data_IF_936940275622
#
_entry.id   IF_936940275622
#
_cell.length_a   1.000
_cell.length_b   1.000
_cell.length_c   1.000
_cell.angle_alpha   90.00
_cell.angle_beta   90.00
_cell.angle_gamma   90.00
#
_symmetry.space_group_name_H-M   'P 1'
#
loop_
_entity.id
_entity.type
_entity.pdbx_description
1 polymer ?
#
# COMPACT_ATOMS: atom_id res chain seq x y z
N UNK A 1 -8.51 -20.05 31.58
CA UNK A 1 -9.27 -20.72 30.38
C UNK A 1 -10.30 -20.07 29.50
N UNK A 2 -11.54 -19.98 29.38
CA UNK A 2 -12.60 -19.32 29.26
C UNK A 2 -12.44 -17.69 29.38
N UNK A 3 -12.10 -17.06 30.02
CA UNK A 3 -11.88 -15.57 30.23
C UNK A 3 -10.45 -15.36 29.46
N UNK A 4 -9.57 -16.06 29.08
CA UNK A 4 -8.50 -16.20 28.55
C UNK A 4 -8.80 -16.17 26.69
N UNK A 5 -9.56 -17.19 26.26
CA UNK A 5 -9.74 -17.04 25.67
C UNK A 5 -10.86 -16.14 24.59
N UNK A 6 -12.15 -15.75 25.61
CA UNK A 6 -12.53 -14.30 25.12
C UNK A 6 -11.32 -13.20 24.88
N UNK A 7 -10.51 -12.81 25.78
CA UNK A 7 -9.82 -11.98 25.46
C UNK A 7 -9.12 -12.16 24.22
N UNK A 8 -8.25 -12.99 23.75
CA UNK A 8 -7.79 -13.14 22.85
C UNK A 8 -8.14 -13.14 21.52
N UNK A 9 -9.74 -13.69 21.05
CA UNK A 9 -10.48 -13.39 20.20
C UNK A 9 -11.11 -11.79 20.01
N UNK A 10 -11.33 -11.73 21.12
CA UNK A 10 -11.62 -9.54 20.92
C UNK A 10 -10.35 -8.81 20.38
N UNK A 11 -8.76 -9.03 20.99
CA UNK A 11 -8.00 -8.61 20.24
C UNK A 11 -7.47 -9.25 18.75
N UNK A 12 -7.87 -9.97 18.42
CA UNK A 12 -8.23 -11.04 17.31
C UNK A 12 -9.22 -9.98 15.76
N UNK A 13 -10.14 -9.79 16.72
CA UNK A 13 -11.53 -9.24 15.86
C UNK A 13 -10.63 -7.43 15.88
N UNK A 14 -10.08 -7.09 16.69
CA UNK A 14 -9.39 -5.46 16.50
C UNK A 14 -8.04 -5.41 15.51
N UNK A 15 -7.54 -6.29 15.27
CA UNK A 15 -6.16 -6.78 14.92
C UNK A 15 -6.65 -6.69 13.24
N UNK A 16 -7.62 -7.40 12.86
CA UNK A 16 -8.44 -7.18 11.59
C UNK A 16 -9.08 -5.97 11.41
N UNK A 17 -9.91 -5.44 12.40
CA UNK A 17 -10.35 -4.16 12.08
C UNK A 17 -9.52 -3.19 11.80
N UNK A 18 -8.60 -2.93 12.45
CA UNK A 18 -6.83 -2.08 12.13
C UNK A 18 -6.21 -2.26 10.79
N UNK A 19 -5.88 -3.61 10.41
CA UNK A 19 -5.79 -4.01 8.98
C UNK A 19 -6.31 -3.48 8.04
N UNK A 20 -8.09 -3.94 8.31
CA UNK A 20 -9.22 -3.17 7.25
C UNK A 20 -9.02 -1.72 7.16
N UNK A 21 -8.61 -1.13 8.55
CA UNK A 21 -8.52 0.32 8.02
C UNK A 21 -7.18 0.90 7.05
N UNK A 22 -6.13 0.07 7.63
CA UNK A 22 -5.00 0.83 6.82
C UNK A 22 -5.12 0.20 5.52
N UNK A 23 -5.73 -1.21 4.62
CA UNK A 23 -5.74 -1.26 3.50
C UNK A 23 -6.98 -0.47 2.67
N UNK A 24 -7.95 -0.14 3.67
CA UNK A 24 -8.90 1.11 3.24
C UNK A 24 -8.18 2.27 2.63
N UNK A 25 -7.38 2.95 3.47
CA UNK A 25 -6.26 4.12 3.48
C UNK A 25 -5.41 3.79 2.09
N UNK A 26 -5.01 2.93 1.87
CA UNK A 26 -4.34 2.45 0.72
C UNK A 26 -5.00 2.45 -0.60
N UNK A 27 -6.09 2.15 -0.80
CA UNK A 27 -7.31 2.64 -1.68
C UNK A 27 -7.12 4.13 -1.83
N UNK A 28 -8.27 4.61 -0.65
CA UNK A 28 -8.32 5.94 -0.56
C UNK A 28 -7.09 7.13 -1.24
N UNK A 29 -5.31 6.49 -0.39
CA UNK A 29 -4.83 7.55 -1.26
C UNK A 29 -4.50 7.37 -2.60
N UNK A 30 -4.34 5.37 -3.31
CA UNK A 30 -4.65 5.19 -4.86
C UNK A 30 -5.53 6.29 -5.55
N UNK A 31 -6.78 6.19 -4.98
CA UNK A 31 -8.00 7.20 -5.56
C UNK A 31 -7.43 8.69 -5.81
N UNK A 32 -7.05 8.87 -4.77
CA UNK A 32 -6.76 10.70 -5.02
C UNK A 32 -5.39 10.61 -5.94
N UNK A 33 -4.68 9.80 -6.14
CA UNK A 33 -3.44 9.77 -6.94
C UNK A 33 -4.19 9.58 -8.38
N UNK A 34 -4.80 8.86 -8.55
CA UNK A 34 -6.35 8.82 -9.85
C UNK A 34 -7.00 9.49 -9.94
N UNK A 35 -7.51 10.55 -9.04
CA UNK A 35 -7.92 12.14 -9.35
C UNK A 35 -7.12 12.95 -9.69
N UNK A 36 -5.82 13.17 -9.35
CA UNK A 36 -4.59 13.94 -10.23
C UNK A 36 -4.35 13.45 -11.68
N UNK A 37 -4.83 12.02 -12.18
CA UNK A 37 -4.60 12.09 -13.50
C UNK A 37 -5.76 12.54 -14.62
N UNK A 38 -7.15 12.99 -13.69
CA UNK A 38 -8.20 13.58 -14.10
C UNK A 38 -8.12 15.04 -14.39
N UNK A 39 -7.43 15.53 -13.17
CA UNK A 39 -7.72 16.95 -12.70
C UNK A 39 -6.61 17.28 -12.17
N UNK A 40 -5.32 17.82 -12.62
CA UNK A 40 -4.10 17.74 -12.07
C UNK A 40 -4.21 19.72 -11.58
N UNK A 41 -5.09 20.43 -11.58
CA UNK A 41 -5.30 21.35 -10.87
C UNK A 41 -5.68 21.22 -8.91
N UNK A 42 -6.18 19.98 -8.77
CA UNK A 42 -6.36 19.53 -7.61
C UNK A 42 -5.21 19.09 -6.70
N UNK A 43 -3.88 19.26 -7.11
CA UNK A 43 -2.56 19.05 -6.65
C UNK A 43 -2.48 19.45 -5.21
N UNK A 44 -2.43 20.93 -4.84
CA UNK A 44 -2.73 21.50 -3.88
C UNK A 44 -3.26 20.83 -2.62
N UNK A 45 -4.89 20.60 -3.09
CA UNK A 45 -6.00 19.93 -2.19
C UNK A 45 -5.13 18.23 -2.08
N UNK A 46 -4.91 17.94 -2.97
CA UNK A 46 -4.64 16.17 -2.84
C UNK A 46 -3.61 15.93 -2.02
N UNK A 47 -2.61 16.83 -2.14
CA UNK A 47 -1.33 16.84 -1.47
C UNK A 47 -1.34 16.88 -0.06
N UNK A 48 -2.56 17.72 0.66
CA UNK A 48 -2.34 17.80 1.81
C UNK A 48 -3.75 17.08 2.38
N UNK A 49 -4.67 16.62 1.44
CA UNK A 49 -5.42 14.84 1.86
C UNK A 49 -4.80 14.07 2.01
N UNK A 50 -3.21 13.70 1.21
CA UNK A 50 -2.61 12.79 1.78
C UNK A 50 -1.51 12.69 2.66
N UNK A 51 -1.28 13.66 3.18
CA UNK A 51 -0.50 14.10 4.20
C UNK A 51 -1.54 14.00 5.55
N UNK A 52 -2.72 14.47 5.65
CA UNK A 52 -3.57 13.95 6.32
C UNK A 52 -3.71 12.21 6.53
N UNK A 53 -3.90 12.05 5.37
CA UNK A 53 -4.30 10.50 5.64
C UNK A 53 -3.13 9.62 5.94
N UNK A 54 -2.27 9.90 5.70
CA UNK A 54 -0.76 9.14 6.18
C UNK A 54 -0.17 9.82 7.37
N UNK A 55 -0.84 10.51 8.24
CA UNK A 55 -0.66 10.84 9.97
C UNK A 55 -1.69 9.86 9.86
N UNK A 56 -3.19 9.65 9.61
CA UNK A 56 -3.77 8.71 9.83
C UNK A 56 -3.59 7.11 9.87
N UNK A 57 -2.46 6.86 8.89
CA UNK A 57 -2.12 5.41 8.81
C UNK A 57 -1.32 5.26 9.87
N UNK A 58 -0.34 6.11 10.07
CA UNK A 58 0.91 5.92 11.02
C UNK A 58 0.10 5.81 12.51
N UNK A 59 -0.95 6.59 12.94
CA UNK A 59 -1.65 6.39 13.94
C UNK A 59 -2.40 5.18 14.33
N UNK A 60 -2.68 4.71 13.10
CA UNK A 60 -3.11 3.08 13.09
C UNK A 60 -2.21 1.93 13.27
N UNK A 61 -0.90 2.12 12.72
CA UNK A 61 0.62 1.38 13.00
C UNK A 61 0.65 1.61 14.30
N UNK A 62 0.53 2.76 14.64
CA UNK A 62 0.92 2.70 16.15
C UNK A 62 0.03 1.80 17.20
N UNK A 63 -1.22 1.99 17.08
CA UNK A 63 -2.27 1.44 17.68
C UNK A 63 -1.93 -0.15 17.18
N UNK A 64 -1.31 -0.41 16.30
CA UNK A 64 -1.48 -2.21 15.88
C UNK A 64 -0.04 -2.51 16.88
N UNK A 65 0.82 -2.04 17.51
CA UNK A 65 2.34 -2.10 18.12
C UNK A 65 1.69 -2.26 19.57
N UNK A 66 0.75 -1.11 19.82
CA UNK A 66 0.16 -1.51 21.77
C UNK A 66 -0.58 -2.32 21.81
N UNK A 67 -1.60 -2.61 20.67
CA UNK A 67 -1.82 -3.60 21.17
C UNK A 67 -0.93 -5.13 21.50
N UNK A 68 0.06 -4.92 20.52
CA UNK A 68 0.46 -6.16 20.41
C UNK A 68 1.96 -6.24 21.76
N UNK A 69 2.09 -5.47 22.30
CA UNK A 69 2.78 -5.26 23.41
C UNK A 69 2.05 -5.88 24.62
N UNK A 70 0.54 -5.60 24.54
CA UNK A 70 -0.42 -6.25 25.32
C UNK A 70 -0.84 -7.83 25.37
N UNK A 71 -0.28 -8.09 24.13
CA UNK A 71 -0.74 -9.59 23.81
C UNK A 71 0.15 -10.56 23.99
N UNK A 72 -0.09 -10.86 25.13
CA UNK A 72 0.93 -12.39 25.54
C UNK A 72 0.31 -14.21 25.42
N UNK A 73 -0.81 -13.18 24.08
CA UNK A 73 -0.83 -15.14 23.48
C UNK A 73 -0.34 -15.26 22.15
N UNK A 74 0.47 -14.66 21.72
CA UNK A 74 1.23 -14.77 20.90
C UNK A 74 3.06 -14.40 20.89
N UNK A 75 3.43 -15.69 20.37
CA UNK A 75 5.10 -15.74 20.26
C UNK A 75 5.60 -14.24 19.38
N UNK A 76 7.08 -14.36 19.84
CA UNK A 76 7.77 -13.04 19.01
C UNK A 76 7.73 -13.18 17.72
N UNK A 77 7.65 -13.99 16.56
CA UNK A 77 7.76 -14.30 15.41
C UNK A 77 6.04 -13.74 14.90
N UNK A 78 5.15 -14.48 14.80
CA UNK A 78 4.10 -14.21 15.25
C UNK A 78 3.60 -12.44 15.22
N UNK A 79 4.31 -11.70 16.35
CA UNK A 79 4.16 -10.29 16.39
C UNK A 79 4.74 -9.58 15.42
N UNK A 80 6.70 -10.32 15.23
CA UNK A 80 7.09 -9.23 13.96
C UNK A 80 6.50 -9.51 12.78
N UNK A 81 5.61 -10.39 12.38
CA UNK A 81 5.00 -10.86 10.73
C UNK A 81 3.55 -10.04 11.07
N UNK A 82 3.31 -9.77 12.32
CA UNK A 82 2.35 -8.95 12.13
C UNK A 82 2.38 -7.43 12.39
N UNK A 83 3.71 -6.66 12.72
CA UNK A 83 4.15 -5.30 12.61
C UNK A 83 4.60 -5.35 11.15
N UNK A 84 5.08 -6.33 10.48
CA UNK A 84 5.57 -6.05 9.28
C UNK A 84 4.61 -5.94 8.16
N UNK A 85 3.79 -6.74 8.66
CA UNK A 85 2.12 -6.55 7.65
C UNK A 85 1.77 -5.23 7.56
N UNK A 86 1.77 -4.45 9.13
CA UNK A 86 1.34 -3.15 9.67
C UNK A 86 1.80 -1.65 8.80
N UNK A 87 3.10 -1.98 9.07
CA UNK A 87 4.16 -0.98 8.39
C UNK A 87 4.02 -1.26 6.73
N UNK A 88 4.00 -2.44 5.66
CA UNK A 88 4.01 -2.16 5.10
C UNK A 88 2.65 -1.88 3.99
N UNK A 89 1.83 -2.23 4.93
CA UNK A 89 0.24 -1.46 4.56
C UNK A 89 0.66 -0.15 4.52
N UNK A 90 1.16 0.69 5.17
CA UNK A 90 1.17 2.18 5.70
C UNK A 90 2.48 2.58 4.53
N UNK A 91 3.25 1.47 4.50
CA UNK A 91 4.38 2.13 3.15
C UNK A 91 3.44 2.25 1.82
N UNK A 92 2.31 1.71 1.30
CA UNK A 92 1.78 1.96 0.65
C UNK A 92 1.00 3.20 0.50
N UNK A 93 0.55 3.67 1.56
CA UNK A 93 0.46 5.34 1.62
C UNK A 93 1.26 6.26 1.68
N UNK A 94 2.29 6.20 2.65
CA UNK A 94 3.43 6.77 2.59
C UNK A 94 4.25 6.75 0.77
N UNK A 95 3.87 6.14 0.11
CA UNK A 95 4.85 6.21 -0.91
C UNK A 95 3.93 6.68 -1.90
N UNK A 96 2.53 7.04 -1.76
CA UNK A 96 1.98 7.80 -2.89
C UNK A 96 1.59 8.84 -2.11
N UNK A 97 1.72 9.64 -1.01
CA UNK A 97 2.08 10.75 -0.37
C UNK A 97 3.29 11.54 -0.62
N UNK A 98 4.08 10.80 -0.82
CA UNK A 98 5.99 11.05 -1.43
C UNK A 98 5.95 11.63 -2.58
N UNK A 99 5.17 10.79 -3.38
CA UNK A 99 4.93 11.12 -4.59
C UNK A 99 4.23 12.03 -5.61
N UNK A 100 3.14 12.42 -5.13
CA UNK A 100 2.47 13.84 -4.95
C UNK A 100 2.99 15.02 -4.18
N UNK A 101 3.84 14.80 -3.32
CA UNK A 101 4.32 16.05 -2.80
C UNK A 101 5.51 16.19 -3.26
N UNK A 102 5.92 14.85 -4.50
CA UNK A 102 6.99 15.75 -5.23
C UNK A 102 6.82 15.80 -6.42
N UNK A 103 5.67 15.62 -6.91
CA UNK A 103 4.80 16.40 -8.20
C UNK A 103 4.53 17.73 -7.60
N UNK A 104 4.71 18.24 -6.28
CA UNK A 104 4.18 19.84 -6.05
C UNK A 104 5.65 20.74 -6.41
N UNK A 105 7.00 20.34 -6.61
CA UNK A 105 8.33 20.74 -7.03
C UNK A 105 8.05 20.63 -8.83
N UNK A 106 7.49 20.61 -9.46
CA UNK A 106 7.40 20.26 -11.06
C UNK A 106 6.61 21.83 -11.15
N UNK A 107 6.70 22.04 -12.80
CA UNK A 107 6.09 23.27 -13.07
C UNK A 107 4.68 21.83 -14.07
N UNK A 108 3.49 21.87 -13.49
CA UNK A 108 2.50 21.60 -13.96
C UNK A 108 2.36 22.26 -14.84
N UNK A 109 1.65 22.08 -15.82
CA UNK A 109 0.68 22.67 -17.10
C UNK A 109 -0.30 22.34 -16.54
N UNK A 110 -2.02 23.47 -16.34
CA UNK A 110 -2.80 23.66 -16.05
C UNK A 110 -3.91 22.28 -16.61
N UNK A 111 -3.95 21.01 -16.02
CA UNK A 111 -4.93 19.74 -16.45
C UNK A 111 -4.15 18.59 -17.18
N UNK A 112 -2.85 19.00 -16.45
CA UNK A 112 -2.28 17.42 -17.26
C UNK A 112 -1.01 17.14 -15.86
N UNK A 113 -1.16 15.98 -15.83
CA UNK A 113 0.04 15.07 -15.02
C UNK A 113 1.28 14.32 -15.68
N UNK A 114 2.27 14.03 -15.55
CA UNK A 114 3.51 13.53 -16.53
C UNK A 114 2.66 11.80 -16.67
N UNK A 115 2.98 11.45 -18.07
CA UNK A 115 2.30 10.25 -18.52
C UNK A 115 2.91 8.97 -17.61
N UNK A 116 4.04 9.09 -16.71
CA UNK A 116 3.87 8.32 -15.95
C UNK A 116 3.16 7.95 -14.79
N UNK A 117 3.35 8.94 -14.08
CA UNK A 117 2.10 9.10 -12.97
C UNK A 117 0.78 8.94 -13.41
N UNK A 118 0.54 8.95 -14.47
CA UNK A 118 -0.94 8.54 -14.93
C UNK A 118 -1.04 6.72 -15.24
N UNK A 119 0.23 6.41 -15.57
CA UNK A 119 0.13 5.03 -16.11
C UNK A 119 0.56 4.04 -14.15
N UNK A 120 1.40 4.60 -13.65
CA UNK A 120 1.71 3.91 -12.47
C UNK A 120 0.05 4.19 -11.45
N UNK A 121 -0.61 5.33 -11.06
CA UNK A 121 -1.94 5.47 -10.97
C UNK A 121 -2.95 4.49 -11.00
N UNK A 122 -2.74 4.34 -12.11
CA UNK A 122 -3.90 2.44 -12.57
C UNK A 122 -3.45 1.57 -12.06
N UNK A 123 -1.93 1.23 -11.86
CA UNK A 123 -1.71 -0.06 -11.38
C UNK A 123 -2.08 -0.06 -9.91
N UNK A 124 -1.42 1.11 -9.14
CA UNK A 124 -1.57 1.17 -7.38
C UNK A 124 -2.66 1.06 -7.51
N UNK A 125 -3.81 1.48 -8.42
CA UNK A 125 -5.22 1.78 -7.74
C UNK A 125 -5.46 0.22 -7.80
N UNK A 126 -5.09 -0.54 -8.67
CA UNK A 126 -6.24 -1.75 -8.54
C UNK A 126 -5.12 -3.06 -7.86
N UNK A 127 -4.02 -2.85 -7.40
CA UNK A 127 -3.15 -3.16 -6.49
C UNK A 127 -3.42 -3.27 -4.92
N UNK A 128 -3.93 -1.84 -5.07
CA UNK A 128 -4.56 -1.55 -3.28
C UNK A 128 -6.04 -1.86 -2.82
N UNK A 129 -6.95 -2.44 -4.27
CA UNK A 129 -8.26 -2.92 -4.20
C UNK A 129 -8.41 -4.59 -4.02
N UNK A 130 -6.96 -5.32 -4.73
CA UNK A 130 -6.67 -6.50 -4.71
C UNK A 130 -6.49 -6.80 -2.52
N UNK A 131 -5.62 -6.34 -2.17
CA UNK A 131 -4.61 -5.75 -1.02
C UNK A 131 -6.42 -5.81 -0.09
N UNK A 132 -6.88 -4.51 -0.35
CA UNK A 132 -8.71 -4.49 0.62
C UNK A 132 -8.75 -5.85 0.31
N UNK A 133 -9.29 -6.24 -0.50
CA UNK A 133 -10.22 -7.13 -0.90
C UNK A 133 -9.41 -8.42 0.00
N UNK A 134 -8.15 -8.97 -0.29
CA UNK A 134 -7.44 -9.82 0.78
C UNK A 134 -7.24 -9.80 2.10
N UNK A 135 -7.19 -8.77 2.72
CA UNK A 135 -7.08 -8.09 3.72
C UNK A 135 -8.38 -8.60 4.38
N UNK A 136 -9.80 -8.22 4.11
CA UNK A 136 -10.96 -8.79 4.18
C UNK A 136 -11.23 -10.32 4.49
N UNK A 137 -10.91 -10.85 3.82
CA UNK A 137 -10.93 -12.39 3.60
C UNK A 137 -10.15 -13.04 5.00
N UNK A 138 -9.20 -12.50 5.61
CA UNK A 138 -8.05 -12.94 6.44
C UNK A 138 -9.01 -13.28 8.12
N UNK A 139 -10.13 -12.80 7.89
CA UNK A 139 -11.19 -12.76 8.97
C UNK A 139 -11.72 -14.76 9.07
N UNK A 140 -11.80 -15.19 7.55
CA UNK A 140 -12.15 -16.11 7.32
C UNK A 140 -11.27 -16.81 6.73
N UNK A 141 -10.12 -17.14 7.28
CA UNK A 141 -8.70 -17.90 6.21
C UNK A 141 -9.26 -18.78 5.76
N UNK A 142 -9.88 -19.94 6.64
CA UNK A 142 -10.14 -21.33 6.29
C UNK A 142 -10.93 -21.45 4.78
N UNK A 143 -12.17 -20.22 4.75
CA UNK A 143 -12.85 -20.45 3.63
C UNK A 143 -12.68 -19.63 2.47
N UNK A 144 -11.84 -18.81 2.94
CA UNK A 144 -11.33 -17.88 1.66
C UNK A 144 -9.65 -17.67 1.43
N UNK A 145 -9.34 -18.86 1.56
CA UNK A 145 -7.74 -19.19 1.21
C UNK A 145 -7.68 -19.03 -0.14
N UNK A 146 -8.80 -19.48 -1.25
CA UNK A 146 -8.39 -19.59 -2.49
C UNK A 146 -8.71 -18.17 -2.89
N UNK A 147 -9.24 -16.97 -2.39
CA UNK A 147 -9.57 -15.85 -2.79
C UNK A 147 -8.52 -15.11 -2.11
N UNK A 148 -7.65 -15.16 -1.21
CA UNK A 148 -6.72 -14.45 -0.99
C UNK A 148 -5.35 -14.88 -1.54
N UNK A 149 -5.48 -15.96 -2.10
CA UNK A 149 -4.10 -16.78 -3.37
C UNK A 149 -4.34 -16.08 -4.40
N UNK A 150 -5.38 -15.94 -4.89
CA UNK A 150 -5.94 -15.25 -6.34
C UNK A 150 -5.85 -14.01 -6.52
N UNK A 151 -5.91 -13.15 -5.37
CA UNK A 151 -5.66 -12.04 -4.78
C UNK A 151 -3.89 -11.24 -5.15
N UNK A 152 -3.25 -12.38 -4.61
CA UNK A 152 -1.86 -12.25 -4.41
C UNK A 152 -1.21 -12.38 -5.82
N UNK A 153 -1.79 -13.73 -6.21
CA UNK A 153 -1.39 -13.85 -8.02
C UNK A 153 -1.34 -12.30 -8.74
N UNK A 154 -2.70 -11.61 -8.65
CA UNK A 154 -3.15 -10.91 -9.33
C UNK A 154 -2.08 -9.32 -8.51
N UNK A 155 -2.07 -8.84 -7.76
CA UNK A 155 -1.00 -8.24 -7.14
C UNK A 155 0.65 -8.39 -7.86
N UNK A 156 1.39 -9.82 -8.07
CA UNK A 156 2.18 -9.86 -8.51
C UNK A 156 2.26 -9.43 -9.60
N UNK A 157 0.95 -9.67 -11.09
CA UNK A 157 1.18 -9.71 -12.26
C UNK A 157 1.38 -7.84 -12.32
N UNK A 158 0.84 -7.13 -11.25
CA UNK A 158 0.19 -5.56 -11.69
C UNK A 158 2.09 -5.15 -11.43
N UNK A 159 2.94 -5.71 -10.47
CA UNK A 159 4.02 -5.43 -10.05
C UNK A 159 4.51 -5.19 -11.14
N UNK A 160 4.47 -6.35 -12.06
CA UNK A 160 5.30 -6.83 -13.43
C UNK A 160 4.76 -6.11 -14.49
N UNK A 161 3.62 -5.55 -14.28
CA UNK A 161 3.19 -4.57 -15.43
C UNK A 161 3.92 -2.92 -15.03
N UNK A 162 3.71 -2.55 -13.63
CA UNK A 162 4.54 -1.72 -12.90
C UNK A 162 5.98 -1.51 -13.61
N UNK A 163 6.60 -2.41 -12.99
CA UNK A 163 8.40 -3.11 -13.96
C UNK A 163 7.96 -2.58 -15.20
N UNK A 164 7.54 -2.71 -16.55
CA UNK A 164 7.61 -2.48 -17.45
C UNK A 164 7.14 -0.88 -17.61
N UNK A 165 6.21 -0.82 -16.89
CA UNK A 165 6.01 1.20 -16.57
C UNK A 165 7.46 1.80 -16.72
N UNK A 166 8.20 1.00 -15.34
CA UNK A 166 9.30 2.04 -14.78
C UNK A 166 10.75 2.07 -15.93
N UNK A 167 10.77 0.41 -16.78
CA UNK A 167 11.47 0.09 -17.46
C UNK A 167 11.48 0.80 -18.85
N UNK A 168 10.12 1.38 -19.36
CA UNK A 168 9.92 2.44 -20.41
C UNK A 168 10.38 3.88 -20.29
N UNK A 169 10.33 3.84 -18.83
CA UNK A 169 10.41 5.69 -17.99
C UNK A 169 11.30 5.88 -18.40
N UNK A 170 12.07 5.28 -18.01
CA UNK A 170 13.59 4.77 -17.03
C UNK A 170 14.87 5.64 -18.55
N UNK A 171 14.45 4.31 -19.30
CA UNK A 171 14.89 4.35 -20.67
C UNK A 171 14.64 5.76 -21.42
N UNK A 172 13.77 6.49 -21.48
CA UNK A 172 13.10 7.73 -21.90
C UNK A 172 13.27 9.03 -21.33
N UNK A 173 13.52 8.56 -19.88
CA UNK A 173 14.05 9.87 -19.03
C UNK A 173 15.86 9.87 -19.11
N UNK A 174 16.58 8.76 -18.99
CA UNK A 174 17.96 8.65 -19.30
C UNK A 174 18.43 9.20 -20.59
N UNK A 175 17.56 8.65 -21.72
CA UNK A 175 18.38 9.01 -23.48
C UNK A 175 17.92 9.54 -23.87
N UNK A 176 16.64 10.98 -23.70
CA UNK A 176 15.88 11.90 -24.57
C UNK A 176 17.06 12.93 -24.33
N UNK A 177 17.65 13.47 -25.06
CA UNK A 177 18.48 14.98 -25.61
C UNK A 177 18.09 15.74 -24.40
N UNK A 178 18.51 16.86 -23.47
CA UNK A 178 18.17 17.89 -22.97
C UNK A 178 18.94 18.96 -22.85
N UNK A 179 18.59 20.14 -23.75
CA UNK A 179 19.86 21.29 -24.10
C UNK A 179 19.26 22.21 -23.05
N UNK A 180 18.22 22.37 -22.24
CA UNK A 180 17.75 23.23 -21.03
C UNK A 180 18.14 22.82 -19.43
N UNK A 181 18.63 23.26 -18.93
CA UNK A 181 19.35 23.11 -17.60
C UNK A 181 17.46 23.22 -16.46
N UNK A 182 16.60 23.97 -16.70
CA UNK A 182 15.60 23.97 -16.12
C UNK A 182 14.65 22.62 -16.53
N UNK A 183 14.90 22.02 -17.33
CA UNK A 183 14.01 20.64 -18.49
C UNK A 183 14.90 19.86 -17.51
N UNK A 184 16.14 19.76 -17.44
CA UNK A 184 17.28 18.77 -16.73
C UNK A 184 16.43 18.55 -15.44
N UNK A 185 16.34 19.99 -14.74
CA UNK A 185 16.28 19.68 -12.98
C UNK A 185 14.34 19.04 -12.89
N UNK A 186 12.97 19.64 -14.01
CA UNK A 186 12.25 18.71 -14.17
C UNK A 186 12.19 17.30 -14.50
N UNK A 187 12.96 17.03 -15.35
CA UNK A 187 13.69 15.18 -15.46
C UNK A 187 13.64 14.78 -14.72
N UNK A 188 14.53 15.34 -13.63
CA UNK A 188 15.31 14.74 -12.31
C UNK A 188 14.27 14.70 -11.25
N UNK A 189 13.39 15.66 -10.93
CA UNK A 189 12.32 15.32 -9.95
C UNK A 189 10.90 14.59 -10.90
N UNK A 190 10.96 13.88 -11.90
CA UNK A 190 10.20 12.98 -12.50
C UNK A 190 11.16 11.89 -12.64
N UNK A 191 12.02 11.87 -12.88
CA UNK A 191 12.60 10.30 -12.15
C UNK A 191 12.34 9.92 -11.22
N UNK A 192 12.91 10.72 -9.82
CA UNK A 192 12.51 10.43 -8.42
C UNK A 192 10.86 9.97 -8.60
N UNK A 193 9.89 10.42 -8.67
CA UNK A 193 8.74 9.98 -8.72
C UNK A 193 8.54 8.90 -9.75
N UNK A 194 8.71 8.64 -10.94
CA UNK A 194 8.70 7.13 -10.87
C UNK A 194 9.40 6.24 -10.01
N UNK A 195 10.10 6.54 -9.51
CA UNK A 195 11.33 5.60 -8.41
C UNK A 195 10.40 5.38 -7.54
N UNK A 196 9.87 6.60 -6.87
CA UNK A 196 8.64 5.91 -5.81
C UNK A 196 7.96 5.75 -6.04
N UNK A 197 6.95 5.60 -7.08
CA UNK A 197 5.77 5.28 -7.60
C UNK A 197 5.89 3.37 -7.98
N UNK A 198 7.48 2.70 -8.39
CA UNK A 198 7.83 1.50 -8.36
C UNK A 198 8.04 1.47 -6.68
N UNK A 199 8.66 1.51 -6.43
CA UNK A 199 8.82 1.38 -4.89
C UNK A 199 7.75 1.02 -4.12
N UNK A 200 6.76 1.89 -4.38
CA UNK A 200 4.78 1.72 -3.86
C UNK A 200 4.56 0.41 -4.27
N UNK A 201 5.00 0.54 -5.79
CA UNK A 201 4.17 -1.52 -6.44
C UNK A 201 4.98 -2.27 -5.65
N UNK A 202 6.51 -2.20 -5.09
CA UNK A 202 6.51 -3.33 -4.53
C UNK A 202 6.64 -3.71 -2.87
N UNK A 203 6.50 -2.25 -2.38
CA UNK A 203 5.34 -2.58 -1.02
C UNK A 203 3.99 -3.19 -1.36
N UNK A 204 3.47 -3.05 -2.14
CA UNK A 204 2.50 -3.74 -3.05
C UNK A 204 2.32 -5.36 -3.12
N UNK A 205 3.37 -5.60 -3.36
CA UNK A 205 3.91 -6.95 -3.27
C UNK A 205 4.55 -7.84 -2.50
N UNK A 206 4.98 -6.95 -1.53
CA UNK A 206 5.83 -7.22 -0.57
C UNK A 206 4.15 -7.89 0.47
N UNK A 207 3.21 -6.87 0.39
CA UNK A 207 1.77 -7.09 1.32
C UNK A 207 1.45 -8.47 1.04
N UNK A 208 1.19 -8.61 -0.61
CA UNK A 208 0.89 -9.96 -0.73
C UNK A 208 1.92 -11.10 -0.40
N UNK A 209 2.95 -11.11 -0.57
CA UNK A 209 4.29 -12.06 -0.08
C UNK A 209 3.72 -12.56 1.49
N UNK A 210 3.34 -11.29 2.74
CA UNK A 210 3.16 -11.42 3.59
C UNK A 210 2.13 -12.00 3.71
N UNK A 211 0.61 -11.82 3.41
CA UNK A 211 -0.61 -12.60 3.38
C UNK A 211 -0.41 -13.74 2.82
N UNK A 212 0.36 -14.23 1.82
CA UNK A 212 0.71 -15.81 1.31
C UNK A 212 1.56 -16.25 2.47
N UNK A 213 2.36 -15.46 2.93
CA UNK A 213 3.19 -15.99 4.48
C UNK A 213 1.61 -16.82 5.41
N UNK A 214 0.83 -15.71 5.81
CA UNK A 214 -0.52 -15.59 6.57
C UNK A 214 -1.40 -17.14 6.13
N UNK A 215 -1.38 -17.21 5.08
CA UNK A 215 -2.26 -18.43 4.55
C UNK A 215 -1.35 -19.72 4.77
N UNK A 216 -0.24 -19.36 4.62
CA UNK A 216 0.74 -20.96 4.27
C UNK A 216 0.93 -21.25 6.08
N UNK A 217 1.02 -20.45 7.10
CA UNK A 217 1.55 -20.59 8.03
C UNK A 217 0.25 -20.78 9.11
N UNK A 218 -0.95 -20.56 8.61
CA UNK A 218 -2.35 -20.20 9.05
C UNK A 218 -2.32 -19.76 10.10
N UNK A 219 -1.68 -18.60 9.96
CA UNK A 219 -1.71 -17.69 11.61
C UNK A 219 -2.35 -16.97 12.25
N UNK A 220 -3.68 -17.36 11.61
CA UNK A 220 -5.02 -17.12 12.43
C UNK A 220 -5.98 -18.20 12.63
N UNK A 221 -5.73 -19.63 12.60
CA UNK A 221 -6.89 -20.86 12.45
C UNK A 221 -6.81 -21.33 14.22
N UNK A 222 -6.08 -20.64 14.47
CA UNK A 222 -6.32 -21.35 15.67
C UNK A 222 -7.71 -21.64 16.39
N UNK A 223 -8.37 -20.29 16.55
CA UNK A 223 -9.34 -20.00 17.24
C UNK A 223 -11.27 -20.58 16.07
N UNK A 224 -10.89 -21.05 14.41
CA UNK A 224 -11.94 -21.63 13.93
C UNK A 224 -12.44 -23.23 14.43
N UNK A 225 -11.34 -23.48 14.87
CA UNK A 225 -11.83 -24.99 15.57
C UNK A 225 -12.14 -25.73 17.15
N UNK A 226 -12.60 -24.70 17.91
CA UNK A 226 -13.03 -24.33 18.87
C UNK A 226 -14.40 -24.31 19.19
N UNK A 227 -15.26 -24.79 18.16
CA UNK A 227 -16.53 -24.65 17.93
C UNK A 227 -17.23 -26.53 17.88
#
# INVERSE_FOLDING_TARGET
>A
MIYEKNISLLREKKFFSLFENLAGKAVEAAELLMELKEDSSKLPQISQELNRLEDEADSVVHQIAEELIYDHSREGEEKADIRYFAHNLDNVVDGVEKAVNRLTFTRLEPKTIPEPVGEFSTVILKASQEIRKAVSCLRNLSTEERTIEACCIRINELENEADKINRKWLRILMTTPVEDPNALLERMVLKEIVDILEDTMDQCEDVANILDTFRVKKLFFYYENCF
#
